data_IF_081219235190
#
_entry.id   IF_081219235190
#
_cell.length_a   1.000
_cell.length_b   1.000
_cell.length_c   1.000
_cell.angle_alpha   90.00
_cell.angle_beta   90.00
_cell.angle_gamma   90.00
#
_symmetry.space_group_name_H-M   'P 1'
#
loop_
_entity.id
_entity.type
_entity.pdbx_description
1 polymer ?
#
# COMPACT_ATOMS: atom_id res chain seq x y z
N UNK A 1 10.50 -28.18 12.06
CA UNK A 1 11.18 -29.00 11.13
C UNK A 1 12.76 -28.79 11.01
N UNK A 2 12.67 -27.43 10.70
CA UNK A 2 14.17 -27.02 10.44
C UNK A 2 15.27 -27.45 11.83
N UNK A 3 14.65 -26.55 12.99
CA UNK A 3 14.73 -26.94 14.40
C UNK A 3 15.36 -28.23 14.78
N UNK A 4 14.43 -28.81 13.94
CA UNK A 4 14.83 -30.54 14.68
C UNK A 4 16.35 -30.78 14.11
N UNK A 5 16.63 -30.64 13.17
CA UNK A 5 17.38 -30.80 12.16
C UNK A 5 18.52 -30.18 12.36
N UNK A 6 19.31 -28.87 13.66
CA UNK A 6 19.80 -28.73 13.49
C UNK A 6 20.15 -27.37 12.51
N UNK A 7 19.11 -26.69 11.78
CA UNK A 7 19.07 -26.01 10.46
C UNK A 7 18.43 -24.71 10.45
N UNK A 8 18.75 -23.75 10.40
CA UNK A 8 17.53 -22.77 10.30
C UNK A 8 16.60 -22.31 9.56
N UNK A 9 15.61 -21.63 9.92
CA UNK A 9 14.70 -21.10 8.71
C UNK A 9 14.39 -19.87 9.01
N UNK A 10 15.05 -19.16 7.32
CA UNK A 10 14.48 -18.04 6.69
C UNK A 10 13.67 -17.76 5.91
N UNK A 11 12.54 -16.88 6.74
CA UNK A 11 11.66 -16.61 5.95
C UNK A 11 11.93 -16.14 4.94
N UNK A 12 10.56 -16.08 3.91
CA UNK A 12 10.72 -15.03 2.59
C UNK A 12 10.82 -13.67 2.54
N UNK A 13 11.40 -12.92 1.89
CA UNK A 13 11.32 -11.53 1.94
C UNK A 13 10.25 -10.93 1.81
N UNK A 14 10.19 -10.14 2.36
CA UNK A 14 8.47 -9.01 2.45
C UNK A 14 8.31 -8.18 1.06
N UNK A 15 6.83 -8.55 0.68
CA UNK A 15 6.91 -8.13 -0.88
C UNK A 15 6.15 -6.90 -0.83
N UNK A 16 6.09 -6.48 0.55
CA UNK A 16 4.87 -5.03 0.64
C UNK A 16 5.01 -4.07 1.51
N UNK A 17 4.98 -2.95 1.62
CA UNK A 17 5.67 -1.77 2.46
C UNK A 17 4.16 -1.01 2.31
N UNK A 18 4.13 -0.34 3.80
CA UNK A 18 3.21 0.40 3.81
C UNK A 18 4.42 1.75 4.02
N UNK A 19 4.19 2.82 3.31
CA UNK A 19 4.48 4.04 3.80
C UNK A 19 3.33 5.31 4.25
N UNK A 20 3.76 5.70 5.17
CA UNK A 20 3.51 7.15 5.44
C UNK A 20 4.28 8.43 5.39
N UNK A 21 3.91 9.35 5.04
CA UNK A 21 4.22 10.82 4.61
C UNK A 21 4.33 11.72 6.21
N UNK A 22 5.85 11.70 7.03
CA UNK A 22 5.68 12.30 8.79
C UNK A 22 6.11 13.78 8.13
N UNK A 23 6.55 14.15 7.00
CA UNK A 23 7.35 15.51 6.78
C UNK A 23 6.65 16.56 5.90
N UNK A 24 6.48 17.57 5.91
CA UNK A 24 6.30 18.72 4.93
C UNK A 24 6.88 18.76 3.69
N UNK A 25 6.54 19.78 2.68
CA UNK A 25 7.02 20.09 1.53
C UNK A 25 8.02 21.30 0.87
N UNK A 26 8.32 21.93 2.91
CA UNK A 26 9.04 23.21 2.39
C UNK A 26 10.09 22.91 2.24
N UNK A 27 11.13 23.91 1.10
CA UNK A 27 12.56 22.86 1.13
C UNK A 27 13.33 21.75 0.63
N UNK A 28 12.25 20.89 0.17
CA UNK A 28 12.24 19.43 -0.37
C UNK A 28 12.71 20.03 -1.73
N UNK A 29 14.12 19.41 -1.73
CA UNK A 29 14.59 18.99 -3.70
C UNK A 29 13.14 18.69 -4.50
N UNK A 30 13.53 19.18 -6.04
CA UNK A 30 11.91 18.74 -6.68
C UNK A 30 12.26 17.37 -7.10
N UNK A 31 13.33 16.47 -7.44
CA UNK A 31 13.83 15.08 -7.02
C UNK A 31 12.87 14.87 -6.13
N UNK A 32 13.14 15.04 -4.72
CA UNK A 32 12.72 13.91 -3.83
C UNK A 32 10.76 14.40 -3.66
N UNK A 33 10.40 15.78 -4.22
CA UNK A 33 9.22 16.02 -4.45
C UNK A 33 8.14 15.01 -5.23
N UNK A 34 9.29 15.14 -6.60
CA UNK A 34 8.75 14.27 -7.68
C UNK A 34 8.65 12.26 -7.22
N UNK A 35 9.45 12.49 -6.23
CA UNK A 35 9.54 10.96 -5.82
C UNK A 35 8.41 10.46 -4.74
N UNK A 36 8.20 11.26 -4.00
CA UNK A 36 6.76 11.60 -3.60
C UNK A 36 5.46 11.58 -4.02
N UNK A 37 5.15 12.42 -5.19
CA UNK A 37 4.20 12.54 -6.05
C UNK A 37 4.21 11.13 -6.83
N UNK A 38 5.45 10.48 -6.88
CA UNK A 38 4.70 9.26 -7.95
C UNK A 38 4.07 7.96 -7.09
N UNK A 39 4.59 8.01 -5.13
CA UNK A 39 4.05 7.34 -4.23
C UNK A 39 2.94 7.97 -3.90
N UNK A 40 2.12 8.67 -4.82
CA UNK A 40 0.76 9.63 -4.12
C UNK A 40 0.99 10.19 -2.88
N UNK A 41 2.12 10.10 -2.12
CA UNK A 41 2.05 10.72 -1.00
C UNK A 41 2.47 12.66 -1.42
N UNK A 42 1.09 13.14 -1.76
CA UNK A 42 1.02 14.75 -1.53
C UNK A 42 1.26 15.46 -0.18
N UNK A 43 0.29 14.72 1.04
CA UNK A 43 0.18 15.54 1.98
C UNK A 43 0.55 15.28 2.78
N UNK A 44 1.00 15.42 4.52
CA UNK A 44 1.49 15.16 5.72
C UNK A 44 0.41 13.74 6.02
N UNK A 45 0.86 12.47 6.54
CA UNK A 45 -0.06 11.76 6.85
C UNK A 45 -0.83 11.05 6.11
N UNK A 46 -0.57 11.36 5.08
CA UNK A 46 -1.01 10.31 3.79
C UNK A 46 -0.52 9.20 3.84
N UNK A 47 -0.74 7.97 3.16
CA UNK A 47 -0.12 6.54 2.95
C UNK A 47 -0.47 6.26 2.28
N UNK A 48 0.19 4.67 1.79
CA UNK A 48 -0.03 4.00 0.34
C UNK A 48 0.61 2.40 0.85
N UNK A 49 0.55 1.60 -0.20
CA UNK A 49 0.82 0.66 0.01
C UNK A 49 1.68 0.29 -0.99
N UNK A 50 3.24 -0.39 -1.26
CA UNK A 50 3.95 -0.10 -1.76
C UNK A 50 4.62 -1.68 -2.47
N UNK A 51 4.87 -1.82 -3.44
CA UNK A 51 5.64 -3.56 -4.18
C UNK A 51 6.63 -2.84 -3.98
N UNK A 52 7.47 -4.04 -2.94
CA UNK A 52 8.65 -4.39 -3.00
C UNK A 52 9.58 -4.85 -4.17
N UNK A 53 10.20 -3.77 -5.16
CA UNK A 53 11.45 -4.38 -5.47
C UNK A 53 13.04 -3.88 -5.70
N UNK A 54 13.42 -3.59 -6.40
CA UNK A 54 14.84 -3.40 -6.84
C UNK A 54 14.89 -1.59 -6.64
N UNK A 55 13.92 -1.20 -7.59
CA UNK A 55 13.69 0.41 -8.12
C UNK A 55 12.99 0.90 -6.72
N UNK A 56 11.73 0.29 -6.08
CA UNK A 56 11.33 0.85 -4.94
C UNK A 56 11.79 0.50 -3.77
N UNK A 57 12.50 0.44 -3.48
CA UNK A 57 13.61 0.21 -2.59
C UNK A 57 14.37 1.27 -2.49
N UNK A 58 15.01 1.28 -3.80
CA UNK A 58 16.02 2.80 -3.99
C UNK A 58 15.26 3.80 -3.78
N UNK A 59 13.98 4.19 -4.67
CA UNK A 59 13.14 5.50 -4.20
C UNK A 59 12.73 5.60 -2.64
N UNK A 60 12.33 4.84 -2.16
CA UNK A 60 12.45 4.39 -0.37
C UNK A 60 13.24 5.38 0.23
N UNK A 61 14.43 5.02 -0.05
CA UNK A 61 16.40 5.03 0.35
C UNK A 61 16.20 6.83 0.19
N UNK A 62 15.92 7.26 -1.21
CA UNK A 62 15.85 9.06 -1.62
C UNK A 62 15.14 9.52 -0.71
N UNK A 63 14.10 8.96 -0.35
CA UNK A 63 13.12 9.68 0.50
C UNK A 63 12.77 9.57 2.32
N UNK A 64 13.51 8.90 2.34
CA UNK A 64 13.35 8.09 3.66
C UNK A 64 13.46 9.24 4.81
N UNK A 65 13.94 10.56 4.94
CA UNK A 65 13.98 11.57 5.51
C UNK A 65 12.48 11.74 5.97
N UNK A 66 12.01 11.97 4.95
CA UNK A 66 10.28 12.30 4.69
C UNK A 66 9.44 11.77 4.73
N UNK A 67 8.80 10.01 5.18
CA UNK A 67 8.71 8.75 5.33
C UNK A 67 8.94 8.52 6.05
N UNK A 68 7.84 7.73 7.09
CA UNK A 68 7.83 6.64 7.72
C UNK A 68 7.28 5.25 7.06
N UNK A 69 7.95 3.78 6.93
CA UNK A 69 7.91 2.89 5.68
C UNK A 69 8.19 1.35 7.05
N UNK A 70 7.43 0.88 6.76
CA UNK A 70 7.99 -0.82 7.40
C UNK A 70 6.70 -2.23 6.00
N UNK A 71 7.01 -3.12 7.13
CA UNK A 71 5.90 -4.34 6.36
C UNK A 71 4.83 -4.36 7.32
N UNK A 72 3.79 -4.19 6.52
CA UNK A 72 2.36 -4.74 7.34
C UNK A 72 2.14 -5.45 7.94
N UNK A 73 1.19 -5.93 8.72
CA UNK A 73 0.86 -6.90 9.37
C UNK A 73 -0.93 -7.16 8.79
N UNK A 74 -1.12 -8.38 8.65
CA UNK A 74 -2.91 -8.64 7.78
C UNK A 74 -3.39 -7.96 8.57
N UNK A 75 -3.70 -7.91 9.94
CA UNK A 75 -4.62 -7.39 10.71
C UNK A 75 -4.53 -5.24 10.87
N UNK A 76 -3.52 -4.95 10.45
CA UNK A 76 -3.59 -3.83 10.25
C UNK A 76 -3.55 -3.16 8.78
N UNK A 77 -3.52 -3.78 7.82
CA UNK A 77 -4.17 -4.07 6.62
C UNK A 77 -5.32 -3.73 6.42
N UNK A 78 -6.16 -4.93 6.98
CA UNK A 78 -7.77 -4.93 7.18
C UNK A 78 -8.18 -3.67 8.04
N UNK A 79 -7.52 -3.51 9.45
CA UNK A 79 -8.24 -2.54 9.68
C UNK A 79 -8.14 -1.20 9.12
N UNK A 80 -7.05 -0.65 8.32
CA UNK A 80 -7.09 0.43 7.86
C UNK A 80 -7.66 0.72 6.58
N UNK A 81 -8.13 -0.61 5.58
CA UNK A 81 -9.02 -0.69 4.90
C UNK A 81 -10.39 -0.61 5.09
N UNK A 82 -10.96 -0.91 6.46
CA UNK A 82 -12.41 -0.86 6.58
C UNK A 82 -12.13 0.72 7.26
N UNK A 83 -11.24 1.22 8.35
CA UNK A 83 -11.56 2.23 8.91
C UNK A 83 -11.40 3.41 8.27
N UNK A 84 -9.93 3.51 7.39
CA UNK A 84 -9.81 4.85 6.39
C UNK A 84 -9.77 4.63 5.17
N UNK A 85 -10.46 3.20 4.53
CA UNK A 85 -10.62 2.81 2.99
C UNK A 85 -11.87 3.90 2.19
N UNK A 86 -11.30 4.37 1.84
CA UNK A 86 -11.80 5.31 0.25
C UNK A 86 -11.89 4.77 -0.84
N UNK A 87 -12.67 4.37 -1.72
CA UNK A 87 -12.67 4.22 -3.19
C UNK A 87 -12.69 5.40 -4.31
N UNK A 88 -11.69 4.70 -5.41
CA UNK A 88 -11.86 6.39 -6.39
C UNK A 88 -12.93 5.48 -7.51
N UNK A 89 -14.01 5.80 -6.98
CA UNK A 89 -15.41 5.50 -7.90
C UNK A 89 -15.22 6.95 -9.07
N UNK A 90 -15.46 7.25 -10.55
CA UNK A 90 -16.06 7.77 -11.29
C UNK A 90 -14.94 9.41 -10.66
N UNK A 91 -13.42 9.12 -10.58
CA UNK A 91 -12.67 10.22 -9.91
C UNK A 91 -12.94 10.78 -9.17
N UNK A 92 -14.49 10.46 -7.82
CA UNK A 92 -14.30 11.08 -6.21
C UNK A 92 -14.23 10.51 -5.56
N UNK A 93 -14.01 10.49 -4.53
CA UNK A 93 -13.33 9.69 -2.79
C UNK A 93 -14.26 9.21 -2.21
N UNK A 94 -14.91 8.16 -2.13
CA UNK A 94 -16.06 7.00 -1.11
C UNK A 94 -15.55 6.68 -0.51
N UNK A 95 -16.58 7.10 1.13
CA UNK A 95 -16.32 5.72 1.35
C UNK A 95 -16.31 4.08 1.06
N UNK A 96 -16.15 3.37 1.65
CA UNK A 96 -16.17 2.08 1.01
C UNK A 96 -16.94 1.21 2.24
N UNK A 97 -18.15 1.71 1.89
CA UNK A 97 -19.18 0.81 2.76
C UNK A 97 -20.24 -0.33 2.84
N UNK A 98 -19.77 -0.59 1.19
CA UNK A 98 -20.91 -1.84 0.56
C UNK A 98 -19.72 -2.44 -0.34
N UNK A 99 -19.54 -3.92 -0.64
CA UNK A 99 -18.98 -5.08 -1.67
C UNK A 99 -19.23 -4.32 -3.04
N UNK A 100 -20.53 -4.13 -3.24
CA UNK A 100 -20.72 -3.59 -4.47
C UNK A 100 -20.13 -2.51 -5.02
N UNK A 101 -19.64 -1.54 -3.99
CA UNK A 101 -18.69 -0.82 -4.93
C UNK A 101 -17.60 -1.29 -5.50
N UNK A 102 -17.32 -2.02 -5.10
CA UNK A 102 -15.68 -2.94 -5.02
C UNK A 102 -15.71 -3.86 -6.62
N UNK A 103 -17.18 -4.44 -6.67
CA UNK A 103 -17.34 -4.92 -7.44
C UNK A 103 -17.50 -4.41 -8.87
N UNK A 104 -18.01 -3.10 -8.74
CA UNK A 104 -18.41 -2.47 -10.08
C UNK A 104 -16.80 -1.57 -10.01
N UNK A 105 -16.17 -1.20 -9.07
CA UNK A 105 -14.68 -1.29 -9.79
C UNK A 105 -13.37 -2.38 -10.53
N UNK A 106 -13.48 -2.85 -9.87
CA UNK A 106 -12.59 -4.53 -9.56
C UNK A 106 -13.10 -5.96 -10.25
N UNK A 107 -14.74 -5.91 -10.06
CA UNK A 107 -14.93 -7.04 -10.39
C UNK A 107 -14.65 -8.31 -11.60
N UNK A 108 -13.72 -7.26 -12.65
CA UNK A 108 -13.77 -8.11 -13.91
C UNK A 108 -12.00 -8.50 -13.46
N UNK A 109 -11.34 -8.23 -12.54
CA UNK A 109 -10.18 -9.16 -11.97
C UNK A 109 -10.36 -10.17 -10.64
N UNK A 110 -11.56 -10.62 -10.52
CA UNK A 110 -11.98 -11.91 -9.32
C UNK A 110 -11.41 -11.05 -8.38
N UNK A 111 -11.98 -9.26 -8.21
CA UNK A 111 -11.65 -9.07 -6.86
C UNK A 111 -13.37 -8.11 -6.28
N UNK A 112 -14.19 -8.89 -5.32
CA UNK A 112 -15.73 -8.67 -5.07
C UNK A 112 -15.66 -8.38 -4.16
N UNK A 113 -15.00 -8.09 -3.03
CA UNK A 113 -15.47 -7.79 -1.30
C UNK A 113 -14.10 -7.08 -1.15
N UNK A 114 -14.29 -6.74 0.36
CA UNK A 114 -13.04 -6.05 1.24
C UNK A 114 -12.38 -6.91 1.75
N UNK A 115 -12.36 -8.27 1.57
CA UNK A 115 -11.24 -9.66 2.06
C UNK A 115 -10.59 -9.79 1.05
N UNK A 116 -10.83 -9.60 -0.32
CA UNK A 116 -10.34 -9.91 -1.69
C UNK A 116 -9.43 -8.94 -1.90
N UNK A 117 -9.82 -7.71 -1.35
CA UNK A 117 -9.00 -6.48 -2.07
C UNK A 117 -8.08 -6.60 -0.58
N UNK A 118 -8.04 -7.09 0.16
CA UNK A 118 -7.04 -6.96 1.36
C UNK A 118 -5.64 -8.12 1.38
N UNK A 119 -6.30 -8.97 0.54
CA UNK A 119 -5.78 -10.21 0.23
C UNK A 119 -5.12 -10.35 -1.25
N UNK A 120 -5.36 -9.59 -1.40
CA UNK A 120 -4.82 -9.19 -3.06
C UNK A 120 -3.79 -8.24 -2.60
N UNK A 121 -4.01 -7.13 -2.18
CA UNK A 121 -2.76 -6.60 -1.23
C UNK A 121 -1.81 -7.36 -0.63
N UNK A 122 -1.95 -7.96 0.92
CA UNK A 122 -1.21 -8.67 1.37
C UNK A 122 -0.22 -9.07 0.89
N UNK A 123 -0.70 -9.96 -0.07
CA UNK A 123 -0.22 -11.05 -1.06
C UNK A 123 0.55 -10.63 -2.06
N UNK A 124 0.60 -9.16 -2.39
CA UNK A 124 1.18 -8.70 -3.68
C UNK A 124 0.79 -9.54 -4.71
N UNK A 125 -0.75 -10.07 -5.41
CA UNK A 125 -1.03 -10.72 -6.13
C UNK A 125 -0.77 -9.92 -7.68
N UNK A 126 -1.67 -11.10 -8.68
CA UNK A 126 -1.48 -10.62 -9.98
C UNK A 126 -1.60 -9.44 -10.32
N UNK A 127 -3.12 -9.06 -9.55
CA UNK A 127 -3.88 -7.55 -9.90
C UNK A 127 -3.57 -6.66 -8.49
N UNK A 128 -2.33 -6.81 -8.41
CA UNK A 128 -2.01 -5.78 -7.14
C UNK A 128 -1.77 -4.23 -7.37
N UNK A 129 -1.42 -3.79 -8.67
CA UNK A 129 -1.38 -2.49 -9.02
C UNK A 129 -2.85 -2.16 -9.11
N UNK A 130 -4.01 -2.51 -9.71
CA UNK A 130 -5.29 -2.58 -9.72
C UNK A 130 -5.82 -2.16 -8.38
N UNK A 131 -5.68 -2.96 -7.51
CA UNK A 131 -6.00 -3.04 -6.37
C UNK A 131 -5.28 -2.02 -5.15
N UNK A 132 -4.36 -1.81 -5.68
CA UNK A 132 -3.87 -0.86 -4.49
C UNK A 132 -4.15 1.02 -5.33
N UNK A 133 -4.32 0.75 -6.13
CA UNK A 133 -4.73 2.14 -7.37
C UNK A 133 -6.19 2.52 -6.98
N UNK A 134 -6.89 1.53 -7.04
CA UNK A 134 -8.49 1.50 -6.04
C UNK A 134 -8.43 2.26 -4.75
N UNK A 135 -7.89 2.03 -4.01
CA UNK A 135 -8.36 3.28 -3.04
C UNK A 135 -7.70 4.48 -2.87
N UNK A 136 -7.99 5.15 -2.67
CA UNK A 136 -7.26 6.07 -2.68
C UNK A 136 -6.19 6.86 -1.30
N UNK A 137 -5.36 7.48 -1.57
CA UNK A 137 -4.46 7.32 -0.46
C UNK A 137 -4.87 7.44 0.84
N UNK A 138 -4.50 7.36 1.53
CA UNK A 138 -5.46 6.71 3.47
C UNK A 138 -4.67 8.18 3.77
N UNK A 139 -5.66 8.77 5.01
CA UNK A 139 -5.50 10.01 5.67
C UNK A 139 -6.03 9.57 7.13
#
# INVERSE_FOLDING_TARGET
>A
MARKAGNFYVPAEPKLAFVIRIRGINGVSPKVQKMLQLLCLRQIFSSTFVKLNKASINMLRIVEPYIAWGYPNLKSVNELIYKHGYGKINMKRIALTDNSMIVQSLGKLAIICMEDLTHEICTVGKHFKEANNFPWPFK
#
